data_IF_599527798041
#
_entry.id   IF_599527798041
#
_cell.length_a   1.000
_cell.length_b   1.000
_cell.length_c   1.000
_cell.angle_alpha   90.00
_cell.angle_beta   90.00
_cell.angle_gamma   90.00
#
_symmetry.space_group_name_H-M   'P 1'
#
loop_
_entity.id
_entity.type
_entity.pdbx_description
1 polymer ?
#
# COMPACT_ATOMS: atom_id res chain seq x y z
N UNK A 1 -42.10 81.58 2.30
CA UNK A 1 -42.11 80.72 1.09
C UNK A 1 -40.53 80.86 1.19
N UNK A 2 -40.04 79.21 0.57
CA UNK A 2 -38.50 78.81 0.64
C UNK A 2 -37.84 79.23 0.38
N UNK A 3 -36.59 79.57 1.05
CA UNK A 3 -34.99 80.04 0.68
C UNK A 3 -34.57 78.31 0.23
N UNK A 4 -34.04 77.90 -0.57
CA UNK A 4 -32.81 77.09 -1.08
C UNK A 4 -31.89 77.11 -0.92
N UNK A 5 -31.05 76.76 0.25
CA UNK A 5 -29.59 77.06 0.34
C UNK A 5 -29.03 75.58 -0.16
N UNK A 6 -28.40 75.79 -1.59
CA UNK A 6 -27.59 74.55 -2.25
C UNK A 6 -26.36 73.88 -1.67
N UNK A 7 -25.60 73.16 -0.73
CA UNK A 7 -24.52 72.69 -0.27
C UNK A 7 -23.82 71.55 -1.16
N UNK A 8 -22.77 72.55 -2.21
CA UNK A 8 -22.07 71.13 -2.68
C UNK A 8 -21.75 70.50 -1.62
N UNK A 9 -21.74 69.13 -2.06
CA UNK A 9 -20.55 68.28 -0.98
C UNK A 9 -19.68 67.67 -1.98
N UNK A 10 -18.62 67.60 -1.46
CA UNK A 10 -17.36 67.19 -2.18
C UNK A 10 -17.32 65.40 -1.77
N UNK A 11 -17.67 64.48 -2.21
CA UNK A 11 -17.50 63.20 -2.18
C UNK A 11 -16.01 62.63 -2.31
N UNK A 12 -15.20 62.37 -1.46
CA UNK A 12 -13.70 61.80 -1.58
C UNK A 12 -13.84 60.29 -1.39
N UNK A 13 -13.89 59.21 -2.14
CA UNK A 13 -13.79 57.75 -2.30
C UNK A 13 -12.36 57.52 -2.09
N UNK A 14 -12.53 57.62 -0.99
CA UNK A 14 -11.27 56.60 -0.28
C UNK A 14 -10.96 54.84 -0.97
N UNK A 15 -9.95 54.66 -1.63
CA UNK A 15 -10.12 53.69 -2.11
C UNK A 15 -9.12 53.01 -0.54
N UNK A 16 -9.91 51.64 -0.60
CA UNK A 16 -9.17 50.90 0.59
C UNK A 16 -8.38 49.54 -0.16
N UNK A 17 -7.26 49.55 0.00
CA UNK A 17 -6.19 48.89 -0.61
C UNK A 17 -6.15 47.39 0.26
N UNK A 18 -7.18 46.66 0.08
CA UNK A 18 -6.99 45.12 0.63
C UNK A 18 -6.16 44.39 0.08
N UNK A 19 -4.73 44.74 1.03
CA UNK A 19 -3.77 43.71 0.65
C UNK A 19 -4.12 42.44 1.01
N UNK A 20 -4.41 41.50 0.44
CA UNK A 20 -4.22 40.22 1.10
C UNK A 20 -3.42 39.58 1.26
N UNK A 21 -2.87 39.10 2.39
CA UNK A 21 -1.54 38.09 2.75
C UNK A 21 -1.91 36.71 2.42
N UNK A 22 -1.19 36.83 1.16
CA UNK A 22 -1.12 34.86 0.70
C UNK A 22 -0.59 34.26 1.96
N UNK A 23 -1.02 33.46 2.36
CA UNK A 23 -0.31 32.81 3.19
C UNK A 23 -0.03 31.33 2.51
N UNK A 24 0.88 31.32 2.20
CA UNK A 24 1.62 30.07 1.14
C UNK A 24 1.81 28.88 2.71
N UNK A 25 1.04 27.59 2.27
CA UNK A 25 0.97 26.34 2.96
C UNK A 25 2.94 26.11 3.14
N UNK A 26 3.46 26.62 4.39
CA UNK A 26 4.92 25.53 4.29
C UNK A 26 5.43 24.09 4.42
N UNK A 27 5.91 24.06 3.43
CA UNK A 27 6.13 22.65 3.03
C UNK A 27 6.75 22.46 3.94
N UNK A 28 5.91 21.22 4.61
CA UNK A 28 6.05 20.19 5.51
C UNK A 28 7.42 18.90 5.24
N UNK A 29 8.49 18.96 4.95
CA UNK A 29 9.33 17.93 4.97
C UNK A 29 9.28 16.93 6.16
N UNK A 30 9.07 15.59 5.63
CA UNK A 30 9.03 14.83 6.44
C UNK A 30 10.36 14.39 6.63
N UNK A 31 10.46 13.60 7.57
CA UNK A 31 12.07 12.92 7.84
C UNK A 31 11.45 11.04 8.46
N UNK A 32 12.01 10.44 7.29
CA UNK A 32 12.18 9.01 7.43
C UNK A 32 12.96 8.66 8.73
N UNK A 33 12.57 7.30 9.07
CA UNK A 33 13.90 6.44 9.99
C UNK A 33 13.53 4.73 8.68
N UNK A 34 14.95 4.48 8.38
CA UNK A 34 14.43 3.34 7.72
C UNK A 34 15.35 1.88 8.19
N UNK A 35 14.69 0.73 8.72
CA UNK A 35 14.85 0.03 8.75
C UNK A 35 14.88 -1.54 7.98
N UNK A 36 16.20 -2.45 8.20
CA UNK A 36 16.27 -3.18 7.41
C UNK A 36 15.62 -4.80 7.75
N UNK A 37 15.02 -5.03 7.07
CA UNK A 37 14.06 -6.39 7.58
C UNK A 37 14.96 -7.18 7.22
N UNK A 38 15.22 -6.90 5.99
CA UNK A 38 16.48 -8.33 5.81
C UNK A 38 17.36 -8.03 4.76
N UNK A 39 18.90 -8.84 4.69
CA UNK A 39 19.62 -8.57 3.16
C UNK A 39 19.82 -9.53 2.33
N UNK A 40 18.66 -10.87 2.15
CA UNK A 40 19.05 -11.36 1.44
C UNK A 40 17.75 -11.05 0.63
N UNK A 41 18.09 -11.43 -0.88
CA UNK A 41 17.60 -11.37 -2.35
C UNK A 41 16.19 -12.24 -2.50
N UNK A 42 15.01 -12.20 -1.94
CA UNK A 42 14.09 -13.16 -2.30
C UNK A 42 13.41 -13.05 -3.48
N UNK A 43 12.74 -11.85 -3.60
CA UNK A 43 11.20 -11.35 -4.48
C UNK A 43 12.09 -10.23 -5.16
N UNK A 44 10.86 -9.60 -6.45
CA UNK A 44 11.26 -8.23 -6.68
C UNK A 44 10.42 -7.53 -6.03
N UNK A 45 9.81 -7.92 -5.65
CA UNK A 45 8.26 -6.96 -4.94
C UNK A 45 7.89 -7.61 -3.21
N UNK A 46 7.24 -6.65 -2.68
CA UNK A 46 6.67 -6.63 -1.18
C UNK A 46 5.38 -5.61 -1.64
N UNK A 47 4.74 -6.39 -0.71
CA UNK A 47 3.21 -5.68 -0.34
C UNK A 47 2.69 -5.77 1.49
N UNK A 48 1.78 -5.27 2.02
CA UNK A 48 1.80 -4.78 3.03
C UNK A 48 0.27 -4.80 3.15
N UNK A 49 -0.18 -5.43 4.76
CA UNK A 49 -1.73 -5.97 5.02
C UNK A 49 -1.48 -6.80 6.15
N UNK A 50 -2.58 -6.68 6.71
CA UNK A 50 -2.53 -7.29 8.27
C UNK A 50 -3.05 -8.64 8.13
N UNK A 51 -2.10 -9.76 8.40
CA UNK A 51 -1.84 -11.01 8.20
C UNK A 51 -2.06 -11.80 9.90
N UNK A 52 -2.07 -10.55 10.71
CA UNK A 52 -2.00 -11.45 11.94
C UNK A 52 -3.32 -10.81 12.92
N UNK A 53 -4.02 -9.88 12.51
CA UNK A 53 -5.72 -9.31 12.75
C UNK A 53 -5.12 -8.36 14.19
N UNK A 54 -3.68 -7.55 14.22
CA UNK A 54 -3.77 -7.11 14.85
C UNK A 54 -3.79 -5.26 14.98
N UNK A 55 -4.24 -5.10 13.84
CA UNK A 55 -4.42 -3.79 13.14
C UNK A 55 -3.61 -3.46 12.68
N UNK A 56 -2.13 -3.55 12.47
CA UNK A 56 -0.99 -3.55 12.04
C UNK A 56 -1.05 -3.77 10.79
N UNK A 57 -0.32 -2.82 10.06
CA UNK A 57 -0.04 -3.92 8.35
C UNK A 57 1.30 -4.07 8.77
N UNK A 58 1.34 -5.88 7.92
CA UNK A 58 2.44 -6.76 8.48
C UNK A 58 3.42 -6.32 6.56
N UNK A 59 3.95 -7.00 6.31
CA UNK A 59 4.62 -6.70 5.16
C UNK A 59 5.25 -8.24 5.12
N UNK A 60 4.62 -8.17 3.52
CA UNK A 60 5.47 -9.73 2.59
C UNK A 60 6.46 -8.92 1.45
N UNK A 61 7.53 -10.04 1.77
CA UNK A 61 8.30 -10.51 0.87
C UNK A 61 8.93 -11.81 0.62
N UNK A 62 8.60 -12.29 -0.72
CA UNK A 62 8.59 -13.28 -1.28
C UNK A 62 8.75 -14.47 0.37
N UNK A 63 9.02 -15.44 0.71
CA UNK A 63 8.99 -16.49 1.49
C UNK A 63 8.58 -16.31 2.86
N UNK A 64 8.37 -14.55 3.45
CA UNK A 64 8.59 -14.13 4.78
C UNK A 64 7.29 -13.15 4.82
N UNK A 65 6.73 -12.92 5.59
CA UNK A 65 6.05 -11.97 6.06
C UNK A 65 6.55 -11.04 7.84
N UNK A 66 6.73 -10.11 7.75
CA UNK A 66 6.92 -8.97 8.73
C UNK A 66 6.23 -8.44 9.88
N UNK A 67 5.92 -8.89 11.18
CA UNK A 67 4.89 -8.27 11.70
C UNK A 67 4.85 -7.19 11.83
N UNK A 68 3.94 -6.33 11.97
CA UNK A 68 3.58 -4.98 12.17
C UNK A 68 3.78 -4.81 13.80
N UNK A 69 3.48 -3.38 14.11
CA UNK A 69 4.54 -2.07 13.77
C UNK A 69 5.64 -2.14 14.04
N UNK A 70 6.90 -2.95 14.77
CA UNK A 70 7.99 -3.33 14.88
C UNK A 70 8.62 -3.92 13.92
N UNK A 71 7.92 -4.57 13.02
CA UNK A 71 8.85 -5.49 12.16
C UNK A 71 9.94 -6.36 12.45
N UNK A 72 9.96 -6.67 14.27
CA UNK A 72 11.13 -7.38 14.35
C UNK A 72 10.79 -8.99 13.97
N UNK A 73 9.72 -9.69 14.45
CA UNK A 73 8.93 -10.93 14.10
C UNK A 73 8.73 -11.49 13.01
N UNK A 74 9.52 -12.47 11.95
CA UNK A 74 9.13 -12.51 10.40
C UNK A 74 8.96 -14.06 10.95
N UNK A 75 8.22 -14.45 9.96
CA UNK A 75 7.22 -16.00 9.80
C UNK A 75 7.59 -16.36 8.37
N UNK A 76 7.49 -17.85 8.31
CA UNK A 76 7.70 -18.24 6.66
C UNK A 76 6.43 -18.42 6.45
N UNK A 77 5.96 -18.04 5.27
CA UNK A 77 4.92 -18.16 4.58
C UNK A 77 5.22 -19.77 3.34
N UNK A 78 6.36 -19.97 2.92
CA UNK A 78 7.11 -21.04 2.24
C UNK A 78 8.59 -21.35 2.24
N UNK A 79 8.95 -21.96 2.39
CA UNK A 79 10.30 -23.08 2.33
C UNK A 79 11.24 -21.57 1.50
N UNK A 80 12.11 -21.05 2.06
CA UNK A 80 13.13 -19.93 2.09
C UNK A 80 13.74 -20.24 0.89
N UNK A 81 14.09 -19.72 -0.56
CA UNK A 81 15.55 -20.07 -1.17
C UNK A 81 15.51 -18.40 -1.77
N UNK A 82 16.63 -18.33 -1.63
CA UNK A 82 17.78 -16.86 -2.02
C UNK A 82 17.86 -16.90 -3.43
N UNK A 83 17.41 -15.82 -4.03
CA UNK A 83 17.34 -15.73 -5.68
C UNK A 83 18.91 -15.04 -5.56
N UNK A 84 19.18 -15.29 -7.15
CA UNK A 84 20.15 -14.70 -7.13
C UNK A 84 20.31 -13.14 -7.60
N UNK A 85 20.84 -12.34 -6.82
CA UNK A 85 21.04 -10.78 -7.12
C UNK A 85 21.39 -10.38 -8.78
N UNK A 86 22.38 -11.06 -9.35
CA UNK A 86 22.32 -10.86 -10.94
C UNK A 86 21.64 -11.26 -11.83
N UNK A 87 20.34 -11.72 -11.41
CA UNK A 87 19.03 -11.82 -12.45
C UNK A 87 17.76 -11.72 -11.66
N UNK A 88 16.52 -12.11 -12.17
CA UNK A 88 15.18 -12.24 -11.63
C UNK A 88 15.04 -12.95 -10.74
N UNK A 89 14.65 -12.33 -9.49
CA UNK A 89 13.75 -13.52 -8.39
C UNK A 89 12.66 -14.55 -9.48
N UNK A 90 11.92 -15.70 -8.69
CA UNK A 90 10.65 -16.26 -9.10
C UNK A 90 9.30 -15.33 -8.84
N UNK A 91 9.78 -14.69 -7.59
CA UNK A 91 8.17 -13.73 -7.48
C UNK A 91 8.29 -12.46 -7.53
N UNK A 92 7.64 -12.05 -8.31
CA UNK A 92 7.76 -10.60 -8.87
C UNK A 92 6.42 -9.65 -7.94
N UNK A 93 5.45 -9.85 -7.80
CA UNK A 93 4.30 -9.28 -7.18
C UNK A 93 3.50 -10.55 -6.09
N UNK A 94 3.38 -9.36 -4.70
CA UNK A 94 2.40 -10.22 -3.56
C UNK A 94 1.52 -9.39 -3.98
N UNK A 95 0.01 -10.04 -3.54
CA UNK A 95 -1.50 -9.11 -2.92
C UNK A 95 -2.06 -9.69 -1.78
N UNK A 96 -2.43 -9.07 -0.69
CA UNK A 96 -2.53 -9.66 0.67
C UNK A 96 -4.51 -9.32 0.31
N UNK A 97 -5.13 -10.76 0.62
CA UNK A 97 -6.35 -10.08 0.91
C UNK A 97 -7.00 -11.49 1.16
N UNK A 98 -8.22 -11.71 1.88
CA UNK A 98 -8.76 -12.96 2.06
C UNK A 98 -9.45 -13.89 0.99
N UNK A 99 -8.64 -14.56 0.79
CA UNK A 99 -9.57 -15.32 -0.81
C UNK A 99 -10.26 -16.58 -0.05
N UNK A 100 -10.66 -16.98 0.70
CA UNK A 100 -11.23 -18.34 1.16
C UNK A 100 -12.63 -17.56 1.88
N UNK A 101 -12.52 -16.51 1.99
CA UNK A 101 -13.48 -16.09 3.57
C UNK A 101 -13.62 -16.25 4.39
N UNK A 102 -12.46 -16.78 5.41
CA UNK A 102 -12.33 -17.01 6.86
C UNK A 102 -12.35 -15.99 7.76
N UNK A 103 -11.49 -14.70 7.14
CA UNK A 103 -11.74 -13.46 7.63
C UNK A 103 -9.99 -13.20 7.84
N UNK A 104 -9.31 -14.40 7.45
CA UNK A 104 -7.80 -13.67 7.24
C UNK A 104 -7.44 -13.56 6.36
N UNK A 105 -6.04 -12.82 6.09
CA UNK A 105 -5.70 -12.26 4.65
C UNK A 105 -4.67 -13.10 3.98
N UNK A 106 -4.88 -13.98 3.38
CA UNK A 106 -3.65 -14.77 2.44
C UNK A 106 -3.06 -13.91 1.06
N UNK A 107 -2.03 -14.68 0.96
CA UNK A 107 -1.02 -14.01 -0.04
C UNK A 107 -1.19 -14.76 -1.53
N UNK A 108 -1.60 -14.19 -2.10
CA UNK A 108 -1.71 -14.10 -3.92
C UNK A 108 -0.07 -13.66 -4.35
N UNK A 109 0.78 -14.93 -4.71
CA UNK A 109 1.73 -14.51 -5.43
C UNK A 109 1.83 -14.85 -6.61
N UNK A 110 2.15 -13.33 -7.57
CA UNK A 110 2.57 -13.98 -9.25
C UNK A 110 4.12 -13.77 -9.15
N UNK A 111 4.54 -15.27 -10.18
CA UNK A 111 6.14 -15.07 -10.22
C UNK A 111 6.53 -14.95 -11.48
N UNK A 112 7.38 -15.03 -12.07
CA UNK A 112 8.13 -14.87 -13.45
C UNK A 112 7.28 -15.19 -14.42
N UNK A 113 7.21 -13.72 -15.28
CA UNK A 113 6.28 -13.96 -16.38
C UNK A 113 5.80 -14.97 -17.39
N UNK A 114 4.96 -15.70 -17.24
CA UNK A 114 4.70 -16.61 -18.14
C UNK A 114 4.62 -17.91 -17.28
N UNK A 115 4.75 -17.87 -15.55
CA UNK A 115 4.87 -18.93 -14.22
C UNK A 115 3.44 -18.94 -14.07
N UNK A 116 2.86 -19.89 -13.54
CA UNK A 116 1.81 -20.13 -12.46
C UNK A 116 1.56 -18.87 -10.99
N UNK A 117 0.68 -18.46 -10.99
CA UNK A 117 0.38 -17.90 -9.69
C UNK A 117 -0.78 -18.46 -8.79
N UNK A 118 0.07 -17.99 -7.81
CA UNK A 118 -0.56 -19.12 -6.21
C UNK A 118 -0.92 -18.29 -4.97
N UNK A 119 -2.20 -18.78 -5.04
CA UNK A 119 -2.72 -18.33 -3.47
C UNK A 119 -1.64 -19.03 -2.14
N UNK A 120 -0.88 -18.85 -0.98
CA UNK A 120 -0.41 -19.13 0.31
C UNK A 120 -1.59 -18.70 1.28
N UNK A 121 -2.64 -20.09 1.79
CA UNK A 121 -3.58 -19.93 2.54
C UNK A 121 -3.27 -19.74 4.08
N UNK A 122 -3.59 -18.33 4.36
CA UNK A 122 -3.09 -18.52 6.05
C UNK A 122 -3.94 -18.83 7.04
N UNK A 123 -2.92 -19.54 7.77
CA UNK A 123 -3.65 -21.32 8.52
C UNK A 123 -4.05 -20.40 9.79
N UNK A 124 -4.22 -18.97 9.82
CA UNK A 124 -4.27 -18.60 10.74
C UNK A 124 -3.56 -18.40 12.67
N UNK A 125 -3.60 -17.74 13.47
CA UNK A 125 -2.54 -17.96 14.30
C UNK A 125 -1.72 -19.26 15.20
N UNK A 126 -2.53 -20.00 15.24
CA UNK A 126 -2.02 -21.54 15.54
C UNK A 126 -0.95 -21.78 14.58
N UNK A 127 -0.60 -21.57 12.92
CA UNK A 127 -0.65 -22.16 12.03
C UNK A 127 0.99 -21.13 11.69
N UNK A 128 1.15 -19.77 12.34
CA UNK A 128 2.23 -18.78 12.53
C UNK A 128 3.56 -19.50 11.98
N UNK A 129 3.66 -20.54 12.64
CA UNK A 129 5.18 -21.46 12.61
C UNK A 129 5.51 -22.60 11.54
N UNK A 130 4.40 -22.68 10.75
CA UNK A 130 4.17 -23.78 9.66
C UNK A 130 4.26 -22.91 8.38
N UNK A 131 4.79 -23.60 7.14
CA UNK A 131 4.26 -23.16 5.91
C UNK A 131 3.10 -23.64 5.26
N UNK A 132 2.57 -22.14 4.80
CA UNK A 132 1.21 -21.99 4.29
C UNK A 132 0.51 -23.42 3.06
N UNK A 133 -0.90 -23.56 3.45
CA UNK A 133 -1.29 -24.41 2.05
C UNK A 133 -1.26 -23.58 1.07
N UNK A 134 -0.71 -23.89 -0.06
CA UNK A 134 -0.49 -23.72 -1.25
C UNK A 134 -1.28 -24.44 -2.65
N UNK A 135 -2.10 -23.05 -3.41
CA UNK A 135 -2.92 -23.15 -4.30
C UNK A 135 -2.60 -22.51 -5.73
N UNK A 136 -2.78 -23.43 -6.48
CA UNK A 136 -2.66 -22.41 -7.98
C UNK A 136 -3.70 -21.85 -8.39
N UNK A 137 -3.91 -20.56 -8.95
CA UNK A 137 -5.18 -20.06 -9.11
C UNK A 137 -4.75 -19.62 -10.64
N UNK A 138 -3.67 -19.62 -11.34
CA UNK A 138 -3.82 -19.25 -12.56
C UNK A 138 -2.80 -20.16 -13.29
N UNK A 139 -3.02 -20.92 -14.52
CA UNK A 139 -1.46 -21.66 -14.99
C UNK A 139 -0.56 -20.78 -15.88
N UNK A 140 -0.90 -19.42 -15.97
CA UNK A 140 0.09 -18.29 -16.26
C UNK A 140 -0.31 -17.10 -15.69
N UNK A 141 0.80 -15.82 -15.43
CA UNK A 141 0.81 -14.21 -15.54
C UNK A 141 1.66 -13.71 -16.16
N UNK A 142 1.33 -13.10 -17.69
CA UNK A 142 2.28 -13.43 -18.65
C UNK A 142 2.86 -11.52 -18.61
N UNK A 143 1.90 -11.03 -17.59
CA UNK A 143 2.53 -9.18 -17.87
C UNK A 143 3.09 -8.84 -16.84
N UNK A 144 4.06 -8.09 -17.28
CA UNK A 144 5.31 -7.22 -16.24
C UNK A 144 4.95 -6.38 -15.05
N UNK A 145 3.49 -6.01 -15.39
CA UNK A 145 2.99 -5.54 -14.25
C UNK A 145 1.28 -5.50 -13.77
N UNK A 146 1.06 -6.89 -14.12
CA UNK A 146 -0.41 -7.59 -13.08
C UNK A 146 -0.55 -6.04 -11.97
N UNK A 147 -2.09 -6.28 -11.82
CA UNK A 147 -2.92 -5.55 -10.69
C UNK A 147 -3.77 -6.32 -10.13
N UNK A 148 -4.11 -6.18 -8.47
CA UNK A 148 -5.33 -6.92 -8.18
C UNK A 148 -6.25 -5.75 -7.85
N UNK A 149 -7.27 -5.51 -8.43
CA UNK A 149 -7.61 -4.12 -8.11
C UNK A 149 -9.41 -4.40 -8.22
N UNK A 150 -10.32 -3.99 -7.93
CA UNK A 150 -11.66 -3.95 -8.38
C UNK A 150 -11.54 -2.64 -9.40
N UNK A 151 -11.72 -3.29 -10.62
CA UNK A 151 -12.40 -2.61 -11.59
C UNK A 151 -13.59 -2.73 -11.96
N UNK A 152 -14.60 -3.49 -11.21
CA UNK A 152 -16.17 -3.66 -11.35
C UNK A 152 -17.02 -2.71 -10.36
N UNK A 153 -15.86 -2.04 -9.67
CA UNK A 153 -17.14 -2.20 -8.29
C UNK A 153 -18.28 -2.74 -7.24
N UNK A 154 -17.47 -3.93 -7.74
CA UNK A 154 -18.20 -5.36 -6.61
C UNK A 154 -17.13 -5.22 -5.17
N UNK A 155 -17.99 -6.60 -4.84
CA UNK A 155 -17.28 -7.21 -2.90
C UNK A 155 -15.90 -7.55 -3.75
N UNK A 156 -15.20 -8.21 -4.52
CA UNK A 156 -14.62 -8.59 -5.04
C UNK A 156 -13.53 -7.73 -5.96
N UNK A 157 -11.86 -7.75 -5.97
CA UNK A 157 -11.22 -7.52 -6.74
C UNK A 157 -10.78 -8.58 -8.06
N UNK A 158 -10.55 -8.27 -9.44
CA UNK A 158 -9.85 -8.98 -10.03
C UNK A 158 -8.80 -9.49 -10.07
#
# INVERSE_FOLDING_TARGET
MNSLSLRARLFVVGSLLCVGSSVFAEHQVHTFQSQQLTDVYFSEGANAGDLNKDGSADVVYGPYWFAGPDFKAKHEIYAPVPQNVNGYADNFFNWIYDFNGDGWNDVLTAGFPGTPAYVYENPGEAGFGSHWKKHEVFDWVSNESPQFVNIVDDERPE
#
